data_IF_025867642531
#
_entry.id   IF_025867642531
#
_cell.length_a   1.000
_cell.length_b   1.000
_cell.length_c   1.000
_cell.angle_alpha   90.00
_cell.angle_beta   90.00
_cell.angle_gamma   90.00
#
_symmetry.space_group_name_H-M   'P 1'
#
loop_
_entity.id
_entity.type
_entity.pdbx_description
1 polymer ?
#
# COMPACT_ATOMS: atom_id res chain seq x y z
N UNK A 1 8.46 2.90 5.73
CA UNK A 1 8.75 3.45 4.18
C UNK A 1 7.31 2.54 3.34
N UNK A 2 6.51 3.09 2.60
CA UNK A 2 5.47 2.25 1.91
C UNK A 2 5.51 2.82 0.72
N UNK A 3 5.66 2.07 -0.30
CA UNK A 3 5.69 2.09 -1.50
C UNK A 3 4.59 1.37 -1.96
N UNK A 4 3.55 2.02 -3.18
CA UNK A 4 2.09 1.76 -3.58
C UNK A 4 2.06 2.38 -5.10
N UNK A 5 2.30 0.81 -6.03
CA UNK A 5 2.15 1.35 -7.74
C UNK A 5 0.84 0.42 -7.89
N UNK A 6 0.04 1.23 -8.72
CA UNK A 6 -1.29 0.42 -9.04
C UNK A 6 -1.61 0.92 -10.81
N UNK A 7 -1.68 -0.19 -11.50
CA UNK A 7 -2.11 0.34 -12.46
C UNK A 7 -3.15 -0.69 -13.52
N UNK A 8 -4.02 -0.41 -14.35
CA UNK A 8 -4.80 -0.90 -14.89
C UNK A 8 -4.02 -1.07 -16.31
N UNK A 9 -4.82 -2.54 -16.77
CA UNK A 9 -4.91 -3.10 -17.99
C UNK A 9 -5.75 -3.50 -18.75
N UNK A 10 -6.61 -2.82 -19.53
CA UNK A 10 -7.99 -3.65 -19.82
C UNK A 10 -9.28 -3.47 -19.23
N UNK A 11 -9.74 -4.83 -18.41
CA UNK A 11 -10.26 -4.81 -17.49
C UNK A 11 -9.75 -5.14 -16.43
N UNK A 12 -8.61 -5.77 -16.16
CA UNK A 12 -8.11 -5.95 -14.68
C UNK A 12 -7.04 -4.64 -14.68
N UNK A 13 -6.94 -4.34 -13.31
CA UNK A 13 -6.47 -3.93 -12.04
C UNK A 13 -5.43 -4.66 -11.44
N UNK A 14 -3.76 -4.45 -11.38
CA UNK A 14 -2.59 -4.94 -10.71
C UNK A 14 -2.34 -3.38 -9.78
N UNK A 15 -2.09 -4.10 -8.60
CA UNK A 15 -1.45 -3.45 -7.63
C UNK A 15 -0.06 -4.25 -6.69
N UNK A 16 1.16 -2.88 -6.94
CA UNK A 16 2.14 -4.09 -6.29
C UNK A 16 2.17 -2.86 -5.21
N UNK A 17 2.51 -3.43 -3.38
CA UNK A 17 2.44 -2.80 -2.28
C UNK A 17 3.43 -3.45 -1.53
N UNK A 18 4.33 -2.18 -1.46
CA UNK A 18 5.78 -2.57 -0.90
C UNK A 18 5.62 -1.93 0.73
N UNK A 19 6.20 -1.83 1.60
CA UNK A 19 5.83 -1.64 3.08
C UNK A 19 7.32 -2.52 4.21
N UNK A 20 7.64 -0.82 4.95
CA UNK A 20 8.99 -1.30 5.85
C UNK A 20 8.77 -0.64 6.87
N UNK A 21 8.31 -1.11 8.07
CA UNK A 21 8.80 0.06 9.61
C UNK A 21 7.56 -0.42 10.40
N UNK A 22 7.25 0.56 11.76
CA UNK A 22 6.59 0.37 12.58
C UNK A 22 5.07 0.54 11.78
N UNK A 23 3.97 -0.49 12.32
CA UNK A 23 2.72 0.15 12.04
C UNK A 23 2.41 1.45 12.14
N UNK A 24 2.45 1.95 12.87
CA UNK A 24 2.04 3.59 13.72
C UNK A 24 2.66 4.22 12.17
N UNK A 25 3.70 3.89 11.58
CA UNK A 25 4.51 5.22 10.62
C UNK A 25 4.12 4.66 9.09
N UNK A 26 3.85 3.31 9.06
CA UNK A 26 3.13 2.62 8.00
C UNK A 26 1.86 3.57 7.30
N UNK A 27 0.98 3.26 8.58
CA UNK A 27 -0.28 3.92 8.28
C UNK A 27 -0.41 5.19 8.61
N UNK A 28 0.43 6.54 8.76
CA UNK A 28 0.88 7.62 8.73
C UNK A 28 1.53 8.12 7.42
N UNK A 29 2.25 7.41 6.76
CA UNK A 29 2.73 7.21 5.49
C UNK A 29 1.49 6.83 4.90
N UNK A 30 0.47 6.50 4.97
CA UNK A 30 -0.60 6.02 3.92
C UNK A 30 -1.44 6.76 3.87
N UNK A 31 -1.74 7.92 5.29
CA UNK A 31 -2.81 8.49 5.34
C UNK A 31 -1.92 9.81 4.69
N UNK A 32 -0.28 10.36 4.49
CA UNK A 32 -0.15 11.33 3.65
C UNK A 32 -0.02 11.65 2.62
N UNK A 33 -0.13 10.51 1.53
CA UNK A 33 -0.60 9.83 0.67
C UNK A 33 -1.88 10.30 0.09
N UNK A 34 -2.80 9.76 0.63
CA UNK A 34 -4.24 9.70 0.56
C UNK A 34 -4.53 11.00 0.19
N UNK A 35 -3.81 12.19 1.65
CA UNK A 35 -4.13 13.48 1.97
C UNK A 35 -3.66 14.56 0.59
N UNK A 36 -2.07 13.69 -0.05
CA UNK A 36 -1.96 14.30 -0.81
C UNK A 36 -2.75 13.96 -2.52
N UNK A 37 -3.18 12.96 -2.64
CA UNK A 37 -4.33 12.54 -3.27
C UNK A 37 -5.17 13.70 -3.64
N UNK A 38 -6.08 13.67 -2.24
CA UNK A 38 -6.85 14.31 -1.92
C UNK A 38 -6.91 15.91 -2.42
N UNK A 39 -5.94 16.41 -1.95
CA UNK A 39 -5.42 17.93 -1.94
C UNK A 39 -5.19 18.10 -3.46
N UNK A 40 -4.76 16.81 -4.68
CA UNK A 40 -4.60 17.18 -6.10
C UNK A 40 -5.71 17.01 -6.72
N UNK A 41 -6.43 16.61 -6.16
CA UNK A 41 -7.79 16.41 -6.97
C UNK A 41 -9.17 17.93 -6.63
N UNK A 42 -8.62 18.36 -5.16
CA UNK A 42 -9.59 19.35 -5.06
C UNK A 42 -9.02 20.48 -5.79
N UNK A 43 -8.14 20.66 -5.97
CA UNK A 43 -7.35 21.66 -6.46
C UNK A 43 -7.92 21.95 -8.54
N UNK A 44 -8.00 20.21 -9.08
CA UNK A 44 -9.05 20.51 -10.00
C UNK A 44 -10.40 20.41 -9.90
N UNK A 45 -11.04 19.75 -9.19
CA UNK A 45 -12.29 19.84 -9.14
C UNK A 45 -13.00 19.62 -7.47
N UNK A 46 -13.30 20.19 -6.92
CA UNK A 46 -13.66 20.28 -5.46
C UNK A 46 -15.07 19.34 -5.36
N UNK A 47 -16.09 19.21 -6.37
CA UNK A 47 -17.02 18.04 -6.18
C UNK A 47 -16.13 16.77 -6.00
N UNK A 48 -15.18 16.83 -7.13
CA UNK A 48 -15.06 15.46 -7.06
C UNK A 48 -13.67 14.96 -6.01
N UNK A 49 -13.04 15.55 -5.44
CA UNK A 49 -12.57 15.89 -4.08
C UNK A 49 -13.93 15.40 -3.03
N UNK A 50 -14.47 15.87 -2.91
CA UNK A 50 -15.79 15.22 -1.95
C UNK A 50 -15.99 14.24 -2.26
N UNK A 51 -16.55 13.58 -3.92
CA UNK A 51 -16.76 12.31 -3.91
C UNK A 51 -15.46 10.92 -3.62
N UNK A 52 -14.78 11.29 -3.85
CA UNK A 52 -13.57 11.28 -3.37
C UNK A 52 -13.58 10.52 -1.81
N UNK A 53 -13.19 11.46 -1.21
CA UNK A 53 -13.57 11.35 0.07
C UNK A 53 -14.43 10.65 0.72
N UNK A 54 -16.07 10.70 0.45
CA UNK A 54 -17.02 10.16 0.57
C UNK A 54 -16.96 8.80 0.31
N UNK A 55 -16.36 8.33 -0.54
CA UNK A 55 -15.89 6.67 -1.13
C UNK A 55 -15.08 6.00 -0.49
N UNK A 56 -13.87 6.72 -0.28
CA UNK A 56 -12.70 6.68 0.53
C UNK A 56 -13.01 6.05 2.16
N UNK A 57 -14.19 7.33 2.51
CA UNK A 57 -14.60 6.79 4.09
C UNK A 57 -15.56 5.73 4.11
N UNK A 58 -16.06 5.24 2.96
CA UNK A 58 -16.92 4.63 3.25
C UNK A 58 -16.06 2.76 3.09
N UNK A 59 -15.15 2.78 1.88
CA UNK A 59 -14.14 1.70 2.03
C UNK A 59 -13.59 1.51 2.79
N UNK A 60 -13.32 2.55 4.05
CA UNK A 60 -12.21 1.98 4.63
C UNK A 60 -12.71 1.95 6.09
N UNK A 61 -13.96 2.31 6.48
CA UNK A 61 -14.47 2.20 7.74
C UNK A 61 -15.83 1.21 7.84
N UNK A 62 -15.77 0.71 6.63
CA UNK A 62 -16.59 -0.48 6.75
C UNK A 62 -16.27 -1.60 6.93
N UNK A 63 -16.62 -2.26 8.04
CA UNK A 63 -15.86 -3.66 8.21
C UNK A 63 -15.98 -4.92 7.10
N UNK A 64 -17.61 -4.91 6.43
CA UNK A 64 -17.38 -5.42 5.84
C UNK A 64 -17.34 -5.27 3.96
N UNK A 65 -15.94 -4.06 3.65
CA UNK A 65 -15.73 -3.81 2.51
C UNK A 65 -14.82 -4.74 2.14
N UNK A 66 -15.04 -5.22 0.60
CA UNK A 66 -14.19 -5.63 0.46
C UNK A 66 -12.51 -5.48 0.06
N UNK A 67 -11.95 -4.01 0.58
CA UNK A 67 -11.01 -3.49 1.13
C UNK A 67 -10.47 -4.59 2.03
N UNK A 68 -10.78 -5.14 2.64
CA UNK A 68 -10.75 -6.02 3.85
C UNK A 68 -10.54 -7.74 3.71
N UNK A 69 -11.49 -7.89 2.82
CA UNK A 69 -11.80 -9.39 2.25
C UNK A 69 -10.40 -9.78 1.33
N UNK A 70 -9.28 -10.63 2.19
CA UNK A 70 -8.30 -11.64 1.81
C UNK A 70 -8.36 -12.31 0.37
N UNK A 71 -9.65 -12.84 0.56
CA UNK A 71 -9.81 -13.85 -0.76
C UNK A 71 -10.01 -13.32 -1.53
N UNK A 72 -10.37 -11.91 -1.55
CA UNK A 72 -10.76 -11.33 -3.39
C UNK A 72 -9.57 -11.00 -3.41
N UNK A 73 -7.85 -11.09 -3.29
CA UNK A 73 -6.93 -10.53 -4.06
C UNK A 73 -6.50 -10.87 -5.40
N UNK A 74 -6.71 -10.33 -6.02
CA UNK A 74 -5.83 -10.90 -7.39
C UNK A 74 -5.16 -9.99 -8.14
N UNK A 75 -3.80 -10.23 -8.66
CA UNK A 75 -3.13 -9.43 -8.78
C UNK A 75 -2.31 -8.65 -8.26
N UNK A 76 -2.20 -8.85 -7.32
CA UNK A 76 -1.82 -8.22 -5.87
C UNK A 76 -0.51 -8.68 -5.61
N UNK A 77 0.58 -7.79 -5.22
CA UNK A 77 1.73 -8.24 -5.29
C UNK A 77 1.97 -7.50 -3.63
N UNK A 78 2.35 -7.74 -2.76
CA UNK A 78 2.48 -7.19 -1.69
C UNK A 78 3.85 -7.80 -0.46
N UNK A 79 4.90 -6.84 -0.37
CA UNK A 79 5.86 -7.08 0.47
C UNK A 79 5.89 -6.65 1.76
N UNK A 80 5.61 -6.99 3.09
CA UNK A 80 5.60 -6.22 4.47
C UNK A 80 6.93 -6.89 5.29
N UNK A 81 7.68 -5.75 5.60
CA UNK A 81 8.49 -6.12 6.92
C UNK A 81 7.77 -4.94 8.23
N UNK A 82 7.08 -5.57 8.76
CA UNK A 82 6.55 -4.77 10.13
C UNK A 82 7.42 -5.29 11.00
N UNK A 83 7.77 -4.17 11.73
CA UNK A 83 8.24 -4.10 13.26
C UNK A 83 7.25 -3.56 14.49
N UNK A 84 7.68 -3.72 15.79
CA UNK A 84 7.09 -3.77 16.79
C UNK A 84 7.82 -2.17 17.33
N UNK A 85 6.15 -1.40 17.88
CA UNK A 85 6.87 -0.18 18.39
C UNK A 85 8.34 -0.30 18.92
N UNK A 86 9.11 0.81 18.65
CA UNK A 86 10.70 0.82 19.49
C UNK A 86 11.48 0.03 18.92
N UNK A 87 11.76 -1.05 18.58
CA UNK A 87 12.17 -1.49 17.50
C UNK A 87 13.06 -1.42 15.95
N UNK A 88 14.23 -0.79 15.63
CA UNK A 88 14.73 -0.34 14.82
C UNK A 88 14.85 -1.72 13.50
N UNK A 89 14.48 -1.28 12.48
CA UNK A 89 14.36 -2.06 10.87
C UNK A 89 16.16 -2.12 10.67
N UNK A 90 16.72 -3.04 10.28
CA UNK A 90 17.96 -2.87 9.88
C UNK A 90 17.64 -3.65 8.22
N UNK A 91 18.76 -3.02 7.52
CA UNK A 91 18.31 -3.78 6.00
C UNK A 91 18.17 -4.91 5.95
N UNK A 92 19.19 -5.78 6.90
CA UNK A 92 19.14 -7.46 6.71
C UNK A 92 18.22 -7.78 7.03
N UNK A 93 17.18 -7.26 8.22
CA UNK A 93 15.67 -7.53 8.80
C UNK A 93 14.84 -7.35 7.80
N UNK A 94 14.96 -5.86 7.00
CA UNK A 94 13.74 -5.67 5.83
C UNK A 94 14.31 -7.10 4.77
N UNK A 95 15.51 -7.47 4.51
CA UNK A 95 15.78 -8.20 3.42
C UNK A 95 15.47 -9.65 3.54
N UNK A 96 15.39 -10.28 5.06
CA UNK A 96 14.75 -11.21 5.42
C UNK A 96 13.51 -11.77 5.62
N UNK A 97 12.45 -11.23 6.10
CA UNK A 97 11.80 -10.50 5.99
C UNK A 97 10.80 -10.46 4.24
N UNK A 98 10.81 -9.39 3.71
CA UNK A 98 10.86 -9.90 2.58
C UNK A 98 10.79 -11.29 1.67
N UNK A 99 12.39 -12.30 1.74
CA UNK A 99 12.39 -13.02 1.40
C UNK A 99 11.20 -14.48 2.07
N UNK A 100 11.49 -14.44 3.12
CA UNK A 100 10.33 -15.42 3.68
C UNK A 100 8.78 -15.13 3.26
N UNK A 101 8.25 -13.88 2.67
CA UNK A 101 7.12 -13.79 2.74
C UNK A 101 7.15 -13.65 1.08
N UNK A 102 7.77 -13.58 -0.19
CA UNK A 102 7.75 -13.83 -1.42
C UNK A 102 8.45 -14.54 -2.59
N UNK A 103 8.15 -14.99 -3.45
CA UNK A 103 8.89 -15.74 -4.48
C UNK A 103 10.09 -14.77 -4.55
N UNK A 104 11.18 -16.11 -5.15
CA UNK A 104 12.52 -15.27 -5.29
C UNK A 104 12.67 -14.68 -6.27
N UNK A 105 12.05 -14.71 -7.75
CA UNK A 105 11.75 -13.92 -8.23
C UNK A 105 11.54 -12.20 -8.62
N UNK A 106 10.23 -12.05 -7.93
CA UNK A 106 10.09 -11.28 -7.23
C UNK A 106 10.79 -10.40 -6.37
N UNK A 107 11.98 -11.21 -5.90
CA UNK A 107 12.99 -10.65 -4.73
C UNK A 107 13.79 -10.32 -5.65
N UNK A 108 14.28 -10.90 -6.08
CA UNK A 108 14.99 -10.53 -7.65
C UNK A 108 15.02 -8.90 -8.07
N UNK A 109 13.92 -9.03 -8.60
CA UNK A 109 12.89 -7.60 -9.35
C UNK A 109 13.28 -6.38 -8.28
N UNK A 110 13.34 -6.42 -7.14
CA UNK A 110 12.91 -6.01 -6.61
C UNK A 110 14.57 -5.50 -6.26
N UNK A 111 15.61 -6.25 -5.87
CA UNK A 111 16.78 -5.63 -5.58
C UNK A 111 17.41 -5.32 -7.02
N UNK A 112 17.24 -5.35 -8.31
CA UNK A 112 17.27 -5.03 -9.00
C UNK A 112 17.05 -3.37 -9.47
N UNK A 113 15.88 -2.93 -8.86
CA UNK A 113 15.24 -1.82 -9.03
C UNK A 113 15.96 -1.05 -8.02
N UNK A 114 16.32 -1.56 -6.69
CA UNK A 114 17.38 -0.96 -5.70
C UNK A 114 18.91 -0.18 -6.21
#
# INVERSE_FOLDING_TARGET
MVKIISTVKGTKAFASVEMAGEISVIAAEIGGALSSAYNQIKAQDKNAAKKFRFLLTELVSNERSPMWDASKDSGTVCRAAIVREGEKLTGDDIADLLRRSTPKDIIKSLLEEM
#
